data_IF_243662159243
#
_entry.id   IF_243662159243
#
_cell.length_a   1.000
_cell.length_b   1.000
_cell.length_c   1.000
_cell.angle_alpha   90.00
_cell.angle_beta   90.00
_cell.angle_gamma   90.00
#
_symmetry.space_group_name_H-M   'P 1'
#
loop_
_entity.id
_entity.type
_entity.pdbx_description
1 polymer ?
#
# COMPACT_ATOMS: atom_id res chain seq x y z
N UNK A 1 -83.39 -51.29 54.53
CA UNK A 1 -84.46 -52.89 53.55
C UNK A 1 -84.50 -52.88 52.23
N UNK A 2 -83.58 -54.07 52.13
CA UNK A 2 -82.81 -54.28 50.27
C UNK A 2 -83.84 -56.21 50.66
N UNK A 3 -84.95 -56.09 49.73
CA UNK A 3 -85.95 -57.21 50.01
C UNK A 3 -84.49 -58.28 49.29
N UNK A 4 -84.45 -59.50 49.89
CA UNK A 4 -83.84 -60.91 50.15
C UNK A 4 -84.77 -61.27 48.42
N UNK A 5 -84.29 -61.22 47.57
CA UNK A 5 -85.03 -61.90 46.22
C UNK A 5 -83.90 -63.68 46.83
N UNK A 6 -85.04 -64.35 47.23
CA UNK A 6 -85.09 -65.61 47.32
C UNK A 6 -85.04 -66.14 45.78
N UNK A 7 -83.49 -66.25 45.18
CA UNK A 7 -82.99 -66.63 44.18
C UNK A 7 -83.37 -68.47 44.17
N UNK A 8 -84.03 -69.43 43.05
CA UNK A 8 -84.24 -70.45 42.83
C UNK A 8 -82.79 -71.29 42.52
N UNK A 9 -82.44 -72.18 43.78
CA UNK A 9 -80.91 -72.53 43.78
C UNK A 9 -80.80 -73.18 42.72
N UNK A 10 -79.75 -72.89 41.99
CA UNK A 10 -79.21 -73.17 40.69
C UNK A 10 -78.45 -74.47 40.46
N UNK A 11 -77.70 -74.76 41.77
CA UNK A 11 -76.97 -76.17 41.72
C UNK A 11 -77.76 -77.36 42.95
N UNK A 12 -77.97 -78.43 42.19
CA UNK A 12 -79.34 -79.19 42.84
C UNK A 12 -78.52 -80.34 42.58
N UNK A 13 -78.84 -81.39 43.59
CA UNK A 13 -78.46 -82.85 43.79
C UNK A 13 -79.99 -83.33 43.57
N UNK A 14 -79.98 -84.84 43.20
CA UNK A 14 -81.07 -86.17 43.57
C UNK A 14 -81.34 -86.37 44.79
N UNK A 15 -82.63 -86.25 45.58
CA UNK A 15 -82.77 -86.83 47.19
C UNK A 15 -81.72 -87.59 47.36
N UNK A 16 -81.31 -88.50 46.89
CA UNK A 16 -80.40 -89.67 47.53
C UNK A 16 -78.99 -88.97 47.81
N UNK A 17 -78.17 -88.48 46.56
CA UNK A 17 -77.13 -87.88 46.50
C UNK A 17 -76.73 -86.86 47.44
N UNK A 18 -77.75 -86.11 47.66
CA UNK A 18 -77.72 -84.91 49.07
C UNK A 18 -78.25 -85.31 50.33
N UNK A 19 -78.91 -86.82 50.38
CA UNK A 19 -78.90 -87.44 52.11
C UNK A 19 -77.45 -87.95 52.09
N UNK A 20 -77.02 -88.61 50.89
CA UNK A 20 -75.52 -89.33 51.19
C UNK A 20 -74.43 -87.85 51.35
N UNK A 21 -74.69 -87.15 50.70
CA UNK A 21 -73.73 -85.49 50.64
C UNK A 21 -73.67 -85.40 52.27
N UNK A 22 -74.97 -85.08 52.91
CA UNK A 22 -75.25 -84.20 54.41
C UNK A 22 -75.02 -85.12 55.47
N UNK A 23 -75.06 -86.47 55.14
CA UNK A 23 -74.23 -87.59 55.90
C UNK A 23 -72.15 -87.63 56.18
N UNK A 24 -72.15 -87.41 55.03
CA UNK A 24 -70.36 -87.32 55.01
C UNK A 24 -70.18 -85.94 55.70
N UNK A 25 -71.13 -84.77 55.11
CA UNK A 25 -70.54 -83.19 55.94
C UNK A 25 -71.24 -83.29 57.37
N UNK A 26 -72.03 -84.01 57.77
CA UNK A 26 -72.08 -84.07 59.04
C UNK A 26 -71.52 -84.56 59.93
N UNK A 27 -70.68 -85.86 59.44
CA UNK A 27 -69.99 -86.65 60.52
C UNK A 27 -68.23 -85.76 60.10
N UNK A 28 -68.45 -84.82 59.47
CA UNK A 28 -67.07 -84.11 58.94
C UNK A 28 -67.63 -83.02 60.04
N UNK A 29 -68.45 -82.45 60.17
CA UNK A 29 -68.56 -81.15 61.11
C UNK A 29 -68.18 -81.94 62.30
N UNK A 30 -69.48 -82.99 62.88
CA UNK A 30 -68.71 -83.46 64.02
C UNK A 30 -67.44 -83.75 64.27
N UNK A 31 -66.30 -84.36 63.35
CA UNK A 31 -64.73 -84.08 63.92
C UNK A 31 -64.25 -83.16 64.01
N UNK A 32 -64.82 -81.83 63.22
CA UNK A 32 -63.79 -80.84 62.80
C UNK A 32 -64.32 -79.95 64.47
N UNK A 33 -65.73 -79.90 65.11
CA UNK A 33 -65.87 -79.45 66.51
C UNK A 33 -65.60 -80.28 67.36
N UNK A 34 -64.82 -81.72 67.42
CA UNK A 34 -64.10 -82.29 68.04
C UNK A 34 -62.72 -82.00 68.09
N UNK A 35 -61.92 -81.51 66.95
CA UNK A 35 -61.04 -80.96 67.23
C UNK A 35 -61.01 -79.60 67.66
N UNK A 36 -62.25 -78.68 66.86
CA UNK A 36 -62.66 -77.59 68.38
C UNK A 36 -62.25 -77.65 69.57
N UNK A 37 -62.72 -78.46 70.16
CA UNK A 37 -63.39 -79.06 71.94
C UNK A 37 -61.92 -79.77 72.09
N UNK A 38 -60.57 -79.97 71.43
CA UNK A 38 -59.64 -79.91 72.12
C UNK A 38 -58.84 -79.38 72.22
N UNK A 39 -58.91 -78.23 71.30
CA UNK A 39 -57.59 -77.01 70.95
C UNK A 39 -57.78 -76.12 72.11
N UNK A 40 -58.84 -76.12 73.17
CA UNK A 40 -58.76 -75.64 74.52
C UNK A 40 -57.34 -75.56 74.94
N UNK A 41 -57.45 -77.12 75.25
CA UNK A 41 -56.47 -77.82 76.14
C UNK A 41 -54.77 -77.84 75.27
N UNK A 42 -54.63 -77.59 73.93
CA UNK A 42 -53.56 -77.00 73.48
C UNK A 42 -53.03 -75.60 73.20
N UNK A 43 -54.49 -74.87 73.58
CA UNK A 43 -53.79 -73.46 74.18
C UNK A 43 -54.05 -73.27 75.59
N UNK A 44 -53.93 -73.93 76.28
CA UNK A 44 -53.46 -73.96 77.77
C UNK A 44 -52.37 -74.06 77.99
N UNK A 45 -52.19 -75.42 77.51
CA UNK A 45 -50.58 -75.97 77.60
C UNK A 45 -49.43 -75.44 76.23
N UNK A 46 -50.01 -74.20 75.95
CA UNK A 46 -49.62 -73.33 74.72
C UNK A 46 -48.31 -72.63 74.87
N UNK A 47 -47.92 -72.31 76.04
CA UNK A 47 -46.47 -72.17 76.74
C UNK A 47 -45.67 -73.22 76.97
N UNK A 48 -46.08 -74.15 77.42
CA UNK A 48 -45.42 -75.50 77.44
C UNK A 48 -45.23 -76.27 76.40
N UNK A 49 -46.13 -76.08 75.17
CA UNK A 49 -45.63 -76.93 73.70
C UNK A 49 -44.64 -76.09 73.04
N UNK A 50 -45.44 -73.93 73.26
CA UNK A 50 -44.09 -73.71 72.58
C UNK A 50 -42.14 -73.41 73.18
N UNK A 51 -42.71 -73.47 74.50
CA UNK A 51 -41.11 -74.10 74.77
C UNK A 51 -41.06 -75.80 74.35
N UNK A 52 -41.48 -76.61 74.34
CA UNK A 52 -41.08 -77.79 73.57
C UNK A 52 -40.60 -77.99 72.53
N UNK A 53 -41.49 -77.19 71.65
CA UNK A 53 -41.03 -76.80 70.05
C UNK A 53 -40.35 -76.09 70.01
N UNK A 54 -39.98 -74.97 71.21
CA UNK A 54 -39.08 -74.19 71.12
C UNK A 54 -37.71 -74.35 71.54
N UNK A 55 -37.89 -74.94 72.69
CA UNK A 55 -36.33 -75.65 73.14
C UNK A 55 -35.78 -76.72 71.95
N UNK A 56 -36.77 -77.28 71.13
CA UNK A 56 -36.08 -78.48 70.38
C UNK A 56 -35.45 -77.50 69.26
N UNK A 57 -36.81 -76.51 69.02
CA UNK A 57 -36.02 -75.79 67.81
C UNK A 57 -34.59 -74.95 68.19
N UNK A 58 -34.82 -74.42 69.68
CA UNK A 58 -33.28 -74.00 69.99
C UNK A 58 -31.96 -74.80 69.58
N UNK A 59 -32.45 -76.16 69.94
CA UNK A 59 -31.29 -77.34 69.97
C UNK A 59 -30.75 -77.56 68.83
N UNK A 60 -31.87 -77.16 67.81
CA UNK A 60 -31.65 -77.75 66.39
C UNK A 60 -30.71 -76.52 65.73
N UNK A 61 -31.04 -75.15 66.21
CA UNK A 61 -30.48 -73.90 65.82
C UNK A 61 -29.04 -73.80 66.34
N UNK A 62 -28.83 -74.31 68.15
CA UNK A 62 -27.88 -74.33 68.25
C UNK A 62 -26.99 -75.38 68.13
N UNK A 63 -27.29 -76.60 67.33
CA UNK A 63 -26.54 -77.90 66.59
C UNK A 63 -26.33 -77.54 65.21
N UNK A 64 -26.62 -76.38 64.78
CA UNK A 64 -26.48 -75.76 63.37
C UNK A 64 -25.95 -74.77 63.56
N UNK A 65 -26.24 -73.63 64.22
CA UNK A 65 -24.81 -72.91 65.08
C UNK A 65 -23.13 -73.81 65.48
N UNK A 66 -23.38 -74.78 65.96
CA UNK A 66 -22.43 -75.64 65.98
C UNK A 66 -21.67 -75.88 64.63
N UNK A 67 -22.27 -76.35 63.87
CA UNK A 67 -22.26 -76.69 62.46
C UNK A 67 -21.87 -75.50 61.44
N UNK A 68 -22.42 -74.41 62.02
CA UNK A 68 -22.04 -73.30 61.24
C UNK A 68 -20.58 -72.62 61.57
N UNK A 69 -19.77 -72.90 63.02
CA UNK A 69 -19.25 -72.60 63.90
C UNK A 69 -18.05 -73.51 63.46
N UNK A 70 -17.92 -74.77 63.15
CA UNK A 70 -17.11 -75.82 62.51
C UNK A 70 -16.85 -75.57 61.18
N UNK A 71 -17.93 -75.13 60.39
CA UNK A 71 -17.75 -74.78 58.67
C UNK A 71 -17.03 -73.58 58.31
N UNK A 72 -17.43 -72.67 59.50
CA UNK A 72 -16.61 -71.12 59.38
C UNK A 72 -15.05 -71.62 60.18
N UNK A 73 -14.50 -72.04 60.65
CA UNK A 73 -13.57 -72.63 61.09
C UNK A 73 -12.86 -73.58 60.02
N UNK A 74 -13.52 -74.44 58.94
CA UNK A 74 -12.77 -74.53 58.07
C UNK A 74 -13.32 -73.50 56.80
N UNK A 75 -13.77 -72.83 56.72
CA UNK A 75 -13.54 -71.87 56.23
C UNK A 75 -12.90 -70.81 55.78
N UNK A 76 -12.36 -70.63 57.49
CA UNK A 76 -11.40 -69.67 57.88
C UNK A 76 -10.11 -70.31 57.85
N UNK A 77 -9.80 -71.76 58.31
CA UNK A 77 -8.75 -72.83 57.40
C UNK A 77 -8.47 -72.39 55.92
N UNK A 78 -9.36 -72.43 55.20
CA UNK A 78 -9.52 -72.22 53.47
C UNK A 78 -9.40 -70.74 53.27
N UNK A 79 -9.59 -69.81 54.31
CA UNK A 79 -9.74 -68.58 53.65
C UNK A 79 -8.32 -67.92 53.91
N UNK A 80 -7.68 -68.55 54.89
CA UNK A 80 -5.78 -68.25 55.09
C UNK A 80 -5.45 -68.83 53.84
N UNK A 81 -5.58 -69.76 53.01
CA UNK A 81 -5.50 -70.08 51.38
C UNK A 81 -5.68 -69.64 50.42
N UNK A 82 -6.88 -68.83 50.60
CA UNK A 82 -7.41 -67.95 49.70
C UNK A 82 -8.18 -67.06 50.03
N UNK A 83 -7.98 -65.86 50.04
CA UNK A 83 -8.94 -64.68 49.95
C UNK A 83 -10.05 -64.07 50.84
N UNK A 84 -10.44 -63.13 51.82
CA UNK A 84 -11.30 -62.87 52.51
C UNK A 84 -12.82 -62.05 51.75
N UNK A 85 -14.20 -62.42 51.87
CA UNK A 85 -15.00 -61.76 51.08
C UNK A 85 -16.59 -61.90 51.72
N UNK A 86 -16.11 -62.82 52.82
CA UNK A 86 -18.11 -63.03 53.38
C UNK A 86 -18.52 -62.85 54.59
N UNK A 87 -17.83 -61.93 55.21
CA UNK A 87 -18.40 -61.77 57.10
C UNK A 87 -19.25 -60.60 56.90
N UNK A 88 -19.90 -60.04 55.69
CA UNK A 88 -20.85 -59.08 55.76
C UNK A 88 -22.22 -59.89 55.68
N UNK A 89 -22.24 -60.72 54.50
CA UNK A 89 -23.93 -61.48 54.29
C UNK A 89 -23.84 -62.55 55.56
N UNK A 90 -23.03 -62.79 56.15
CA UNK A 90 -23.08 -63.56 57.48
C UNK A 90 -24.17 -62.45 58.34
N UNK A 91 -23.73 -61.60 58.78
CA UNK A 91 -24.83 -61.10 59.89
C UNK A 91 -26.11 -60.16 59.55
N UNK A 92 -26.28 -60.56 58.11
CA UNK A 92 -27.62 -60.03 57.37
C UNK A 92 -28.13 -61.38 57.56
N UNK A 93 -28.26 -62.16 56.74
CA UNK A 93 -29.07 -63.86 57.05
C UNK A 93 -29.23 -63.85 58.73
N UNK A 94 -27.97 -63.69 59.66
CA UNK A 94 -28.13 -63.87 60.81
C UNK A 94 -29.41 -63.13 61.43
N UNK A 95 -29.94 -62.14 61.04
CA UNK A 95 -31.25 -61.06 61.21
C UNK A 95 -32.47 -61.71 60.98
N UNK A 96 -32.36 -62.53 59.39
CA UNK A 96 -33.60 -62.85 58.99
C UNK A 96 -33.98 -63.94 59.91
N UNK A 97 -32.67 -65.28 60.27
CA UNK A 97 -32.84 -66.11 60.87
C UNK A 97 -33.41 -65.78 61.87
N UNK A 98 -33.41 -64.65 63.00
CA UNK A 98 -34.00 -64.42 64.44
C UNK A 98 -35.47 -63.70 64.30
N UNK A 99 -35.69 -63.18 62.90
CA UNK A 99 -37.13 -62.57 62.86
C UNK A 99 -38.31 -63.79 62.70
N UNK A 100 -37.75 -64.86 61.98
CA UNK A 100 -38.49 -65.91 61.53
C UNK A 100 -38.68 -66.82 62.47
N UNK A 101 -38.99 -66.33 63.95
CA UNK A 101 -39.34 -67.23 64.75
C UNK A 101 -40.76 -67.44 65.10
N UNK A 102 -41.36 -68.69 64.62
CA UNK A 102 -42.76 -69.54 63.89
C UNK A 102 -43.33 -68.24 65.13
N UNK A 103 -44.52 -67.62 64.97
CA UNK A 103 -45.68 -67.37 65.30
C UNK A 103 -46.72 -68.18 65.57
N UNK A 104 -46.44 -69.53 66.43
CA UNK A 104 -47.03 -70.29 66.85
C UNK A 104 -48.69 -70.27 67.56
N UNK A 105 -48.44 -69.24 68.43
CA UNK A 105 -50.03 -68.65 69.08
C UNK A 105 -51.06 -68.04 67.90
N UNK A 106 -49.94 -66.96 66.61
CA UNK A 106 -50.64 -67.10 65.95
C UNK A 106 -51.62 -67.83 65.00
N UNK A 107 -50.53 -68.66 64.50
CA UNK A 107 -50.80 -70.00 63.68
C UNK A 107 -52.13 -70.99 64.26
N UNK A 108 -51.63 -71.14 65.52
CA UNK A 108 -52.83 -71.55 65.97
C UNK A 108 -54.40 -70.77 66.11
N UNK A 109 -54.48 -69.77 66.31
CA UNK A 109 -55.41 -68.97 66.21
C UNK A 109 -56.10 -68.77 65.03
N UNK A 110 -54.84 -68.58 63.57
CA UNK A 110 -55.56 -68.38 62.14
C UNK A 110 -56.51 -69.92 62.35
N UNK A 111 -55.68 -71.14 62.41
CA UNK A 111 -56.61 -72.34 62.20
C UNK A 111 -57.33 -72.67 63.04
N UNK A 112 -57.68 -72.05 64.47
CA UNK A 112 -59.02 -71.85 65.21
C UNK A 112 -60.46 -71.03 63.80
N UNK A 113 -59.49 -69.81 63.48
CA UNK A 113 -60.73 -68.72 62.92
C UNK A 113 -61.36 -69.96 61.45
N UNK A 114 -60.25 -70.36 60.31
CA UNK A 114 -60.41 -70.94 59.64
C UNK A 114 -61.29 -72.33 59.75
N UNK A 115 -60.93 -73.08 60.81
CA UNK A 115 -62.10 -74.12 61.26
C UNK A 115 -63.28 -74.05 61.28
N UNK A 116 -63.34 -72.70 62.14
CA UNK A 116 -65.28 -72.37 62.71
C UNK A 116 -65.23 -71.56 61.34
N UNK A 117 -64.38 -71.12 60.34
CA UNK A 117 -65.51 -70.68 59.54
C UNK A 117 -65.92 -72.14 58.34
N UNK A 118 -64.93 -72.99 58.52
CA UNK A 118 -65.14 -74.59 57.58
C UNK A 118 -66.42 -74.96 58.14
N UNK A 119 -66.63 -74.73 59.18
CA UNK A 119 -67.83 -75.32 60.12
C UNK A 119 -68.98 -74.80 59.48
N UNK A 120 -68.95 -73.92 59.50
CA UNK A 120 -70.46 -72.35 59.63
C UNK A 120 -70.66 -72.77 58.32
N UNK A 121 -69.45 -72.63 56.91
CA UNK A 121 -70.21 -73.42 55.76
C UNK A 121 -70.65 -74.68 55.21
N UNK A 122 -69.53 -75.50 56.00
CA UNK A 122 -70.61 -76.97 56.07
C UNK A 122 -71.85 -77.29 56.45
N UNK A 123 -72.40 -76.55 57.74
CA UNK A 123 -73.22 -76.19 58.60
C UNK A 123 -74.42 -75.41 57.57
N UNK A 124 -74.49 -74.45 57.00
CA UNK A 124 -75.14 -74.17 55.90
C UNK A 124 -75.01 -74.75 54.53
N UNK A 125 -74.15 -75.34 54.17
CA UNK A 125 -73.85 -76.27 52.66
C UNK A 125 -75.15 -77.69 53.23
N UNK A 126 -74.96 -78.10 54.46
CA UNK A 126 -76.27 -79.40 55.06
C UNK A 126 -77.44 -78.77 54.99
N UNK A 127 -77.42 -77.47 55.48
CA UNK A 127 -78.85 -76.85 55.48
C UNK A 127 -79.21 -76.55 54.18
N UNK A 128 -78.97 -76.37 53.11
CA UNK A 128 -78.96 -76.14 51.87
C UNK A 128 -79.50 -77.68 51.05
N UNK A 129 -78.75 -78.42 51.50
CA UNK A 129 -78.44 -80.13 50.90
C UNK A 129 -80.04 -80.50 51.40
N UNK A 130 -80.62 -80.44 52.50
CA UNK A 130 -82.18 -80.60 52.87
C UNK A 130 -83.27 -80.58 51.67
N UNK A 131 -82.71 -79.24 51.21
CA UNK A 131 -83.55 -78.90 49.80
C UNK A 131 -83.25 -79.02 48.42
N UNK A 132 -82.24 -80.16 48.39
CA UNK A 132 -81.35 -80.71 47.76
C UNK A 132 -80.31 -79.24 46.82
N UNK A 133 -80.19 -78.26 47.59
CA UNK A 133 -79.33 -77.23 47.14
C UNK A 133 -77.69 -77.18 47.66
N UNK A 134 -76.71 -76.56 47.21
CA UNK A 134 -75.62 -76.29 47.54
C UNK A 134 -74.67 -74.96 47.01
N UNK A 135 -75.66 -73.52 46.96
CA UNK A 135 -75.10 -73.13 46.13
C UNK A 135 -74.26 -71.94 46.93
N UNK A 136 -74.40 -72.19 48.31
CA UNK A 136 -73.24 -71.68 48.98
C UNK A 136 -71.73 -71.78 49.20
N UNK A 137 -71.43 -73.52 48.79
CA UNK A 137 -70.29 -73.86 48.71
C UNK A 137 -69.81 -73.86 47.28
N UNK A 138 -70.72 -73.46 46.52
CA UNK A 138 -70.11 -73.50 45.20
C UNK A 138 -69.71 -71.95 45.09
N UNK A 139 -70.56 -71.00 45.57
CA UNK A 139 -70.06 -69.75 46.01
C UNK A 139 -68.88 -68.96 46.48
N UNK A 140 -67.88 -69.88 47.62
CA UNK A 140 -67.08 -69.36 48.07
C UNK A 140 -65.96 -70.00 47.45
N UNK A 141 -66.36 -71.43 46.82
CA UNK A 141 -64.90 -71.87 46.04
C UNK A 141 -64.32 -71.19 44.58
N UNK A 142 -65.46 -70.54 44.47
CA UNK A 142 -65.88 -69.62 43.10
C UNK A 142 -64.96 -67.91 43.57
N UNK A 143 -65.24 -67.82 44.34
CA UNK A 143 -64.88 -66.34 44.81
C UNK A 143 -63.38 -66.85 45.51
N UNK A 144 -63.29 -67.98 46.04
CA UNK A 144 -61.70 -68.29 46.55
C UNK A 144 -60.56 -68.58 45.24
N UNK A 145 -61.25 -69.04 44.43
CA UNK A 145 -60.33 -69.43 42.91
C UNK A 145 -60.25 -67.43 42.61
N UNK A 146 -60.88 -66.80 42.33
CA UNK A 146 -60.76 -65.82 41.74
C UNK A 146 -60.28 -65.25 43.03
N UNK A 147 -60.26 -65.04 44.44
CA UNK A 147 -58.82 -64.26 45.10
C UNK A 147 -57.65 -64.75 44.94
N UNK A 148 -57.22 -66.50 44.14
CA UNK A 148 -55.99 -66.71 44.30
C UNK A 148 -55.37 -66.48 42.89
N UNK A 149 -56.36 -66.17 41.54
CA UNK A 149 -56.27 -65.48 40.35
C UNK A 149 -55.68 -64.16 40.35
N UNK A 150 -56.11 -63.17 40.89
CA UNK A 150 -56.26 -62.02 41.48
C UNK A 150 -54.76 -61.43 42.52
N UNK A 151 -54.85 -62.64 43.31
CA UNK A 151 -53.10 -62.65 43.58
C UNK A 151 -52.31 -62.92 43.17
N UNK A 152 -52.17 -63.81 41.95
CA UNK A 152 -51.30 -64.57 41.30
C UNK A 152 -50.87 -63.20 40.38
N UNK A 153 -51.61 -62.84 39.60
CA UNK A 153 -51.77 -61.55 38.82
C UNK A 153 -51.20 -60.61 39.73
N UNK A 154 -51.22 -60.13 41.07
CA UNK A 154 -50.81 -58.72 41.36
C UNK A 154 -49.29 -59.06 41.86
N UNK A 155 -49.07 -60.22 42.41
CA UNK A 155 -47.79 -60.71 42.41
C UNK A 155 -46.67 -60.41 41.43
N UNK A 156 -47.56 -61.11 40.06
CA UNK A 156 -46.78 -60.76 38.71
C UNK A 156 -46.54 -59.22 38.06
N UNK A 157 -47.54 -58.67 38.21
CA UNK A 157 -47.20 -57.41 38.17
C UNK A 157 -46.38 -56.20 39.00
N UNK A 158 -46.52 -56.86 40.63
CA UNK A 158 -45.63 -56.32 41.61
C UNK A 158 -43.87 -56.67 41.28
N UNK A 159 -44.12 -57.77 40.74
CA UNK A 159 -42.24 -58.07 40.30
C UNK A 159 -42.01 -57.56 38.88
N UNK A 160 -42.69 -57.63 37.89
CA UNK A 160 -42.74 -56.24 36.72
C UNK A 160 -42.10 -54.91 37.30
N UNK A 161 -42.80 -54.31 38.32
CA UNK A 161 -42.95 -53.10 38.87
C UNK A 161 -41.38 -52.78 39.35
N UNK A 162 -41.34 -54.10 39.77
CA UNK A 162 -39.67 -53.65 41.03
C UNK A 162 -39.08 -54.25 40.09
N UNK A 163 -38.97 -54.63 39.17
CA UNK A 163 -37.83 -54.78 38.21
C UNK A 163 -37.55 -53.25 37.14
N UNK A 164 -38.39 -53.04 36.92
CA UNK A 164 -38.46 -51.24 35.82
C UNK A 164 -38.20 -50.63 37.12
N UNK A 165 -38.56 -50.29 38.66
CA UNK A 165 -38.38 -49.17 39.26
C UNK A 165 -36.41 -49.41 39.58
N UNK A 166 -35.66 -50.97 39.48
CA UNK A 166 -34.58 -51.21 39.89
C UNK A 166 -33.79 -50.78 38.08
N UNK A 167 -34.43 -50.70 36.81
CA UNK A 167 -33.70 -50.72 36.03
C UNK A 167 -33.76 -48.90 36.17
N UNK A 168 -34.57 -48.25 36.28
CA UNK A 168 -35.21 -46.74 35.59
C UNK A 168 -34.00 -46.19 37.26
N UNK A 169 -34.18 -46.65 38.28
CA UNK A 169 -32.88 -46.39 39.24
C UNK A 169 -31.28 -46.71 38.56
N UNK A 170 -31.39 -47.33 37.83
CA UNK A 170 -29.88 -47.63 37.78
C UNK A 170 -29.38 -46.66 36.35
N UNK A 171 -30.72 -46.42 35.44
CA UNK A 171 -30.23 -45.09 34.17
C UNK A 171 -30.49 -44.12 35.01
N UNK A 172 -30.89 -43.58 35.74
CA UNK A 172 -31.08 -42.52 36.51
C UNK A 172 -29.74 -42.13 37.90
N UNK A 173 -29.02 -43.51 37.82
CA UNK A 173 -27.58 -43.16 38.37
C UNK A 173 -26.64 -43.08 37.06
N UNK A 174 -26.76 -43.84 36.08
CA UNK A 174 -25.54 -43.56 34.84
C UNK A 174 -25.83 -42.01 34.32
N UNK A 175 -27.01 -41.57 34.23
CA UNK A 175 -27.10 -40.28 33.67
C UNK A 175 -26.37 -39.05 34.65
N UNK A 176 -26.81 -39.31 36.29
CA UNK A 176 -25.96 -38.42 37.11
C UNK A 176 -24.86 -38.24 36.72
N UNK A 177 -23.91 -39.16 36.64
CA UNK A 177 -22.55 -39.71 36.49
C UNK A 177 -22.05 -39.06 35.27
N UNK A 178 -22.75 -39.49 34.18
CA UNK A 178 -22.47 -39.38 32.52
C UNK A 178 -23.01 -37.46 32.88
N UNK A 179 -23.77 -36.60 33.24
CA UNK A 179 -23.48 -35.38 33.23
C UNK A 179 -23.02 -34.98 33.76
N UNK A 180 -22.65 -35.08 35.31
CA UNK A 180 -21.87 -34.50 36.15
C UNK A 180 -20.08 -34.76 35.10
N UNK A 181 -19.80 -35.38 34.39
CA UNK A 181 -18.31 -35.79 33.77
C UNK A 181 -18.67 -34.81 32.85
N UNK A 182 -19.85 -34.42 31.87
CA UNK A 182 -19.81 -33.46 30.94
C UNK A 182 -19.92 -32.26 31.07
N UNK A 183 -20.11 -31.64 32.36
CA UNK A 183 -20.11 -30.57 33.23
C UNK A 183 -18.08 -30.37 33.76
N UNK A 184 -17.96 -31.64 33.87
CA UNK A 184 -16.33 -31.62 34.44
C UNK A 184 -15.50 -31.22 32.74
N UNK A 185 -15.45 -31.70 31.70
CA UNK A 185 -15.20 -31.68 30.64
C UNK A 185 -15.84 -30.41 30.37
N UNK A 186 -16.88 -29.52 29.96
CA UNK A 186 -17.13 -28.43 29.68
C UNK A 186 -16.51 -27.05 30.41
N UNK A 187 -16.50 -27.42 31.71
CA UNK A 187 -15.82 -26.46 32.93
C UNK A 187 -13.95 -26.53 32.54
N UNK A 188 -13.24 -27.43 32.19
CA UNK A 188 -12.27 -27.73 31.53
C UNK A 188 -11.63 -26.89 29.92
N UNK A 189 -12.44 -27.23 29.27
CA UNK A 189 -12.85 -26.34 27.76
C UNK A 189 -12.50 -24.87 28.18
N UNK A 190 -13.98 -24.54 29.03
CA UNK A 190 -13.69 -23.15 29.46
C UNK A 190 -12.73 -22.82 29.96
N UNK A 191 -11.82 -23.45 30.49
CA UNK A 191 -10.57 -22.63 31.13
C UNK A 191 -9.71 -22.60 30.06
N UNK A 192 -9.41 -23.98 29.53
CA UNK A 192 -8.31 -23.41 28.39
C UNK A 192 -8.49 -22.62 27.13
N UNK A 193 -9.91 -22.23 27.22
CA UNK A 193 -10.35 -20.99 25.82
C UNK A 193 -10.20 -19.70 26.80
N UNK A 194 -10.49 -19.83 27.78
CA UNK A 194 -9.90 -18.12 28.52
C UNK A 194 -8.38 -18.34 28.53
N UNK A 195 -7.96 -19.28 28.62
CA UNK A 195 -6.48 -19.07 29.10
C UNK A 195 -5.62 -19.03 27.24
N UNK A 196 -6.25 -19.17 26.41
CA UNK A 196 -5.69 -19.00 25.31
C UNK A 196 -6.10 -17.44 24.47
N UNK A 197 -7.84 -17.50 24.95
CA UNK A 197 -7.95 -15.31 24.99
C UNK A 197 -6.87 -14.70 25.57
N UNK A 198 -6.69 -15.12 26.60
CA UNK A 198 -5.34 -14.33 27.52
C UNK A 198 -4.14 -14.35 26.96
N UNK A 199 -3.97 -15.20 26.58
CA UNK A 199 -2.48 -15.36 25.81
C UNK A 199 -2.59 -14.38 24.91
N UNK A 200 -3.29 -14.66 23.37
CA UNK A 200 -3.60 -14.00 22.40
C UNK A 200 -3.88 -12.53 22.46
N UNK A 201 -4.42 -12.22 23.54
CA UNK A 201 -4.68 -10.70 23.90
C UNK A 201 -3.17 -9.87 24.28
N UNK A 202 -2.51 -10.69 25.40
CA UNK A 202 -1.77 -10.55 25.52
C UNK A 202 -0.23 -9.99 24.29
N UNK A 203 -0.17 -11.14 23.50
CA UNK A 203 0.62 -11.44 22.54
C UNK A 203 0.34 -10.15 21.77
N UNK A 204 -0.76 -10.15 21.54
CA UNK A 204 -1.17 -8.88 20.59
C UNK A 204 -1.19 -7.62 21.42
N UNK A 205 -1.39 -7.64 22.08
CA UNK A 205 -0.96 -6.01 23.22
C UNK A 205 0.87 -5.73 23.26
N UNK A 206 1.16 -6.73 23.05
CA UNK A 206 2.95 -6.77 22.81
C UNK A 206 2.98 -6.12 21.38
N UNK A 207 2.49 -7.57 20.30
CA UNK A 207 2.93 -7.07 18.68
C UNK A 207 2.56 -5.68 18.57
N UNK A 208 1.42 -4.97 18.95
CA UNK A 208 0.64 -3.96 18.54
C UNK A 208 1.46 -2.49 19.02
N UNK A 209 2.32 -2.64 20.04
CA UNK A 209 3.36 -1.84 20.51
C UNK A 209 4.68 -1.74 20.07
N UNK A 210 5.05 -3.14 19.86
CA UNK A 210 6.36 -3.15 18.61
C UNK A 210 5.81 -2.48 17.69
N UNK A 211 4.88 -2.69 16.75
CA UNK A 211 4.32 -2.23 15.54
C UNK A 211 4.44 -0.86 15.33
N UNK A 212 3.56 -0.11 16.41
CA UNK A 212 4.01 1.34 16.62
C UNK A 212 5.05 2.13 17.21
N UNK A 213 5.82 0.84 17.99
CA UNK A 213 7.32 1.71 18.04
C UNK A 213 7.75 1.76 16.93
N UNK A 214 7.95 0.78 16.14
CA UNK A 214 8.49 0.67 14.70
C UNK A 214 8.04 1.45 14.09
N UNK A 215 6.73 1.65 13.74
CA UNK A 215 6.37 3.20 12.90
C UNK A 215 7.06 4.36 13.17
N UNK A 216 6.82 4.35 14.84
CA UNK A 216 7.20 5.29 15.19
C UNK A 216 8.59 6.19 14.92
N UNK A 217 9.68 5.08 15.13
CA UNK A 217 10.71 5.31 14.71
C UNK A 217 11.55 5.36 13.24
N UNK A 218 10.90 4.71 12.49
CA UNK A 218 10.81 4.77 10.64
C UNK A 218 10.46 6.43 10.48
N UNK A 219 9.50 6.67 11.24
CA UNK A 219 8.46 7.85 10.37
C UNK A 219 9.86 8.65 11.43
N UNK A 220 10.14 8.65 12.21
CA UNK A 220 11.12 10.14 12.61
C UNK A 220 12.47 9.84 11.91
N UNK A 221 12.96 8.60 11.55
CA UNK A 221 14.67 8.10 11.11
C UNK A 221 14.17 9.27 9.73
N UNK A 222 12.83 8.77 8.71
CA UNK A 222 12.52 9.25 7.48
C UNK A 222 12.96 11.13 7.38
N UNK A 223 11.89 11.25 8.36
CA UNK A 223 11.71 12.94 8.69
C UNK A 223 12.87 13.53 8.88
N UNK A 224 13.79 13.32 9.83
CA UNK A 224 15.17 13.87 10.20
C UNK A 224 16.10 13.32 8.48
N UNK A 225 16.20 12.06 8.13
CA UNK A 225 17.07 12.41 6.41
C UNK A 225 16.20 13.61 5.43
N UNK A 226 15.08 14.02 5.62
CA UNK A 226 14.24 14.24 4.77
C UNK A 226 14.76 15.86 5.31
N UNK A 227 14.47 16.13 6.66
CA UNK A 227 15.25 17.48 6.94
C UNK A 227 16.74 17.65 6.74
N UNK A 228 17.54 16.57 6.78
CA UNK A 228 19.17 17.34 6.91
C UNK A 228 19.18 17.92 4.97
N UNK A 229 18.36 16.64 4.22
CA UNK A 229 18.20 16.86 2.98
C UNK A 229 17.82 18.21 2.50
N UNK A 230 16.82 18.92 3.04
CA UNK A 230 16.49 20.01 3.00
C UNK A 230 16.99 21.28 3.50
N UNK A 231 17.99 21.02 4.49
CA UNK A 231 18.68 22.00 4.48
C UNK A 231 20.18 22.47 3.78
N UNK A 232 20.74 21.12 3.22
CA UNK A 232 21.62 20.63 2.42
C UNK A 232 21.10 21.51 1.08
N UNK A 233 20.14 21.06 0.46
CA UNK A 233 19.40 21.86 -0.81
C UNK A 233 19.11 23.38 -0.50
N UNK A 234 18.61 23.74 0.46
CA UNK A 234 18.82 24.96 0.44
C UNK A 234 20.22 26.00 1.00
N UNK A 235 21.03 25.14 1.63
CA UNK A 235 22.35 25.50 1.72
C UNK A 235 23.41 25.89 0.10
N UNK A 236 23.16 24.60 -0.43
CA UNK A 236 22.89 25.03 -2.34
C UNK A 236 22.64 26.33 -2.93
N UNK A 237 20.79 26.34 -2.88
CA UNK A 237 20.23 27.39 -3.05
C UNK A 237 20.91 28.90 -2.47
N UNK A 238 20.82 29.24 -1.21
CA UNK A 238 21.71 30.46 -0.91
C UNK A 238 23.14 30.35 -1.76
N UNK A 239 24.08 29.33 -2.03
CA UNK A 239 25.59 29.62 -2.40
C UNK A 239 24.92 30.02 -3.86
N UNK A 240 24.45 29.29 -4.85
CA UNK A 240 23.93 29.56 -6.45
C UNK A 240 23.62 30.84 -6.33
N UNK A 241 22.70 31.31 -5.26
CA UNK A 241 21.87 32.52 -5.21
C UNK A 241 23.09 33.89 -5.29
N UNK A 242 23.93 33.70 -4.36
CA UNK A 242 25.22 34.87 -3.87
C UNK A 242 26.07 34.75 -5.51
N UNK A 243 25.94 33.74 -6.20
CA UNK A 243 27.29 33.28 -7.01
C UNK A 243 26.53 34.51 -8.38
N UNK A 244 25.26 33.92 -8.76
CA UNK A 244 24.44 34.41 -9.84
C UNK A 244 24.05 36.12 -9.30
N UNK A 245 24.05 36.82 -7.96
CA UNK A 245 24.31 37.90 -7.81
C UNK A 245 25.16 38.72 -7.65
N UNK A 246 26.78 37.87 -7.96
CA UNK A 246 27.97 38.32 -7.92
C UNK A 246 28.61 38.57 -9.35
N UNK A 247 27.75 37.48 -10.04
CA UNK A 247 28.03 37.49 -11.40
C UNK A 247 27.35 38.48 -12.30
N UNK A 248 25.83 38.77 -11.95
CA UNK A 248 24.64 40.31 -12.03
C UNK A 248 25.42 41.26 -11.90
N UNK A 249 26.13 41.37 -10.52
CA UNK A 249 26.89 42.75 -10.57
C UNK A 249 28.08 42.86 -11.40
N UNK A 250 28.99 41.44 -11.57
CA UNK A 250 30.60 41.83 -11.95
C UNK A 250 30.18 42.37 -13.67
N UNK A 251 28.92 41.33 -14.19
CA UNK A 251 28.18 41.86 -15.60
C UNK A 251 28.06 43.06 -15.73
N UNK A 252 27.61 43.91 -14.90
CA UNK A 252 27.02 45.45 -14.52
C UNK A 252 27.90 46.31 -14.73
N UNK A 253 28.66 46.14 -13.93
CA UNK A 253 29.66 46.69 -13.43
C UNK A 253 31.15 46.59 -15.31
N UNK A 254 31.15 45.96 -15.43
CA UNK A 254 31.51 45.66 -16.79
C UNK A 254 31.21 45.92 -17.90
N UNK A 255 29.93 46.13 -18.29
CA UNK A 255 28.97 46.18 -19.51
C UNK A 255 28.76 48.06 -19.14
N UNK A 256 29.12 48.36 -17.66
CA UNK A 256 29.12 49.62 -17.89
C UNK A 256 30.31 50.66 -18.17
N UNK A 257 31.38 49.85 -17.73
CA UNK A 257 33.02 50.14 -18.05
C UNK A 257 32.93 50.00 -19.53
N UNK A 258 32.85 49.07 -20.00
CA UNK A 258 32.67 49.18 -21.45
C UNK A 258 31.62 50.14 -22.11
N UNK A 259 31.01 50.43 -22.22
CA UNK A 259 29.57 51.64 -22.94
C UNK A 259 31.23 52.84 -22.42
N UNK A 260 31.20 53.29 -20.98
CA UNK A 260 31.73 54.23 -20.88
C UNK A 260 33.31 54.37 -21.53
N UNK A 261 33.94 53.10 -21.80
CA UNK A 261 34.91 53.51 -22.33
C UNK A 261 35.17 53.59 -23.85
N UNK A 262 33.73 52.74 -24.94
CA UNK A 262 33.45 53.32 -25.53
C UNK A 262 33.58 54.29 -26.14
N UNK A 263 32.35 55.23 -25.24
CA UNK A 263 31.82 56.58 -25.43
C UNK A 263 33.06 57.14 -25.09
N UNK A 264 34.19 57.04 -24.46
CA UNK A 264 35.42 58.10 -24.37
C UNK A 264 36.16 57.85 -25.83
N UNK A 265 36.66 56.50 -26.12
CA UNK A 265 37.03 56.36 -27.27
C UNK A 265 36.34 57.24 -28.90
N UNK A 266 35.25 57.00 -28.73
CA UNK A 266 34.18 57.33 -29.69
C UNK A 266 34.27 59.22 -29.81
N UNK A 267 34.19 59.60 -28.36
CA UNK A 267 34.74 61.47 -28.44
C UNK A 267 36.01 61.62 -29.23
N UNK A 268 37.14 60.60 -28.80
CA UNK A 268 38.51 60.83 -29.27
C UNK A 268 38.44 60.55 -30.69
N UNK A 269 37.61 59.28 -30.93
CA UNK A 269 38.09 59.48 -32.99
C UNK A 269 37.02 60.54 -33.43
N UNK A 270 36.26 60.82 -32.90
CA UNK A 270 35.65 62.27 -33.39
C UNK A 270 36.40 63.34 -33.64
N UNK A 271 37.00 63.55 -32.15
CA UNK A 271 38.04 64.91 -32.50
C UNK A 271 38.74 64.77 -33.09
N UNK A 272 39.69 63.51 -33.24
CA UNK A 272 41.10 63.18 -33.79
C UNK A 272 40.56 63.35 -35.71
N UNK A 273 39.39 63.05 -35.86
CA UNK A 273 38.88 62.99 -37.09
C UNK A 273 38.54 63.88 -37.65
N UNK A 274 37.73 65.55 -36.97
CA UNK A 274 37.26 66.77 -37.01
C UNK A 274 37.98 66.90 -37.26
N UNK A 275 39.61 67.35 -36.49
CA UNK A 275 41.12 67.66 -36.37
C UNK A 275 41.25 67.17 -37.92
N UNK A 276 41.89 66.14 -38.13
CA UNK A 276 42.25 65.67 -39.33
C UNK A 276 41.10 66.53 -40.76
N UNK A 277 40.02 66.35 -40.74
CA UNK A 277 39.25 67.18 -42.00
C UNK A 277 39.81 68.34 -41.98
N UNK A 278 39.98 69.22 -40.51
CA UNK A 278 40.02 70.58 -40.68
C UNK A 278 41.27 71.17 -41.20
N UNK A 279 42.58 70.48 -40.75
CA UNK A 279 43.94 70.77 -41.17
C UNK A 279 44.23 70.41 -42.15
N UNK A 280 43.52 68.58 -42.85
CA UNK A 280 43.61 68.93 -44.41
C UNK A 280 43.05 69.47 -45.12
N UNK A 281 41.82 70.43 -44.84
CA UNK A 281 41.05 71.40 -45.47
C UNK A 281 42.16 73.47 -45.63
N UNK A 282 42.65 73.02 -44.66
CA UNK A 282 43.29 74.53 -44.34
C UNK A 282 45.01 73.53 -44.90
N UNK A 283 45.67 72.85 -45.07
CA UNK A 283 46.43 72.27 -45.82
C UNK A 283 46.42 72.47 -47.32
N UNK A 284 45.23 72.01 -47.51
CA UNK A 284 44.80 71.99 -48.87
C UNK A 284 44.71 73.52 -49.69
N UNK A 285 43.54 74.76 -48.59
CA UNK A 285 43.87 75.97 -48.74
C UNK A 285 45.14 76.36 -49.23
N UNK A 286 45.96 76.21 -48.45
CA UNK A 286 47.63 76.52 -48.13
C UNK A 286 47.98 76.18 -49.46
N UNK A 287 48.17 74.98 -49.87
CA UNK A 287 48.50 74.78 -51.62
C UNK A 287 47.80 75.33 -52.41
N UNK A 288 46.50 75.34 -52.75
CA UNK A 288 45.70 75.81 -53.59
C UNK A 288 46.18 77.51 -53.50
N UNK A 289 46.37 78.10 -52.46
CA UNK A 289 47.16 80.04 -52.17
C UNK A 289 48.59 79.80 -52.91
N UNK A 290 49.07 79.03 -53.00
CA UNK A 290 51.00 78.57 -52.57
C UNK A 290 50.57 78.47 -54.62
N UNK A 291 49.84 77.57 -55.08
CA UNK A 291 49.72 77.01 -56.30
C UNK A 291 49.35 78.52 -56.90
N UNK A 292 48.44 78.86 -56.95
CA UNK A 292 48.14 80.32 -57.20
C UNK A 292 49.22 81.33 -57.47
N UNK A 293 49.91 81.56 -55.83
CA UNK A 293 51.00 82.12 -56.35
C UNK A 293 52.09 81.80 -56.90
N UNK A 294 52.39 80.38 -57.58
CA UNK A 294 53.20 79.98 -58.18
C UNK A 294 52.87 80.51 -59.42
N UNK A 295 51.95 80.00 -59.80
CA UNK A 295 51.31 80.61 -61.14
C UNK A 295 51.15 81.84 -61.21
N UNK A 296 50.95 82.73 -60.44
CA UNK A 296 50.74 84.08 -60.95
C UNK A 296 52.29 85.05 -61.09
N UNK A 297 53.11 84.48 -60.23
CA UNK A 297 54.87 84.21 -60.02
C UNK A 297 55.33 84.10 -61.70
N UNK A 298 54.87 82.74 -62.06
CA UNK A 298 55.15 82.39 -62.92
C UNK A 298 54.76 82.73 -64.54
N UNK A 299 53.51 83.62 -64.78
CA UNK A 299 52.94 84.31 -65.38
C UNK A 299 54.07 85.88 -65.32
N UNK A 300 54.17 86.07 -64.12
CA UNK A 300 55.02 87.45 -64.27
C UNK A 300 56.10 87.69 -64.63
N UNK A 301 56.76 86.32 -64.51
CA UNK A 301 58.27 85.56 -65.05
C UNK A 301 58.35 85.66 -66.72
N UNK A 302 57.49 85.46 -67.38
CA UNK A 302 56.82 85.14 -68.34
C UNK A 302 56.92 86.22 -69.42
N UNK A 303 56.13 86.99 -68.41
CA UNK A 303 55.73 88.45 -69.16
C UNK A 303 57.31 89.52 -68.60
N UNK A 304 58.00 89.19 -67.96
CA UNK A 304 59.13 89.96 -68.00
C UNK A 304 60.29 89.10 -68.65
N UNK A 305 60.14 87.95 -69.07
CA UNK A 305 61.11 87.18 -70.19
C UNK A 305 60.80 87.87 -71.53
N UNK A 306 59.43 87.82 -71.81
CA UNK A 306 59.32 88.51 -72.79
C UNK A 306 59.28 89.91 -73.57
N UNK A 307 58.74 90.28 -72.44
CA UNK A 307 59.72 91.87 -72.26
C UNK A 307 60.91 92.32 -72.24
N UNK A 308 61.93 91.38 -72.06
CA UNK A 308 63.42 91.24 -71.98
C UNK A 308 63.84 90.86 -73.02
N UNK A 309 63.49 89.96 -73.62
CA UNK A 309 63.69 89.44 -75.54
C UNK A 309 63.08 90.66 -76.36
N UNK A 310 61.83 91.19 -76.26
CA UNK A 310 61.58 92.14 -76.91
C UNK A 310 62.36 93.48 -76.52
N UNK A 311 63.22 93.64 -75.78
CA UNK A 311 64.38 94.79 -75.47
C UNK A 311 65.58 93.91 -75.38
N UNK A 312 65.76 93.06 -75.60
CA UNK A 312 66.89 92.30 -76.12
C UNK A 312 66.81 92.64 -77.99
N UNK A 313 65.85 92.07 -78.25
CA UNK A 313 66.09 92.20 -80.02
C UNK A 313 65.34 93.97 -80.67
N UNK A 314 65.34 94.51 -79.37
CA UNK A 314 64.68 95.87 -79.96
C UNK A 314 66.52 96.59 -79.75
N UNK A 315 67.36 96.33 -78.63
CA UNK A 315 69.02 96.78 -78.88
C UNK A 315 69.56 96.35 -79.72
N UNK A 316 69.31 94.86 -80.15
CA UNK A 316 69.75 94.19 -81.75
C UNK A 316 69.55 94.76 -82.96
N UNK A 317 68.00 95.49 -82.86
CA UNK A 317 67.75 96.02 -84.31
C UNK A 317 68.17 97.19 -83.81
N UNK A 318 68.26 98.20 -83.23
CA UNK A 318 68.75 99.59 -82.91
C UNK A 318 70.85 99.16 -83.39
N UNK A 319 71.01 98.00 -82.82
CA UNK A 319 72.48 97.85 -83.25
C UNK A 319 72.56 97.45 -84.80
N UNK A 320 71.76 96.54 -85.50
CA UNK A 320 71.63 96.48 -87.17
C UNK A 320 71.10 97.74 -87.29
N UNK A 321 70.60 98.29 -87.46
CA UNK A 321 69.88 100.17 -87.68
C UNK A 321 71.89 101.05 -87.70
N UNK A 322 72.39 100.89 -86.77
CA UNK A 322 73.38 101.89 -86.63
C UNK A 322 74.77 100.76 -87.09
N UNK A 323 74.74 99.70 -87.60
CA UNK A 323 75.59 98.87 -88.34
C UNK A 323 75.18 99.35 -89.67
N UNK A 324 74.46 99.28 -90.33
CA UNK A 324 73.67 99.93 -91.61
C UNK A 324 73.65 101.55 -92.14
N UNK A 325 73.91 101.99 -91.33
CA UNK A 325 73.93 103.28 -91.08
C UNK A 325 75.37 103.73 -91.31
N UNK A 326 76.29 102.95 -90.62
CA UNK A 326 77.34 103.10 -91.08
C UNK A 326 78.25 102.35 -92.25
N UNK A 327 77.49 101.36 -92.64
CA UNK A 327 77.64 100.99 -93.77
C UNK A 327 77.32 102.08 -95.00
N UNK A 328 76.22 102.42 -94.88
CA UNK A 328 75.56 103.29 -95.93
C UNK A 328 76.41 104.66 -95.55
N UNK A 329 77.36 105.10 -94.83
CA UNK A 329 78.05 106.21 -94.91
C UNK A 329 79.39 106.17 -95.56
N UNK A 330 80.04 104.41 -95.42
CA UNK A 330 81.25 104.08 -95.93
C UNK A 330 81.04 104.41 -97.99
N UNK A 331 79.95 104.14 -98.10
CA UNK A 331 79.59 103.47 -99.53
C UNK A 331 79.18 104.99 -99.89
N UNK A 332 78.45 105.91 -99.47
CA UNK A 332 78.74 107.77 -100.03
C UNK A 332 80.56 108.05 -100.29
N UNK A 333 81.12 108.07 -98.85
CA UNK A 333 82.27 108.01 -99.19
C UNK A 333 83.42 107.69 -100.16
N UNK A 334 82.92 106.69 -100.65
CA UNK A 334 83.48 105.96 -101.66
C UNK A 334 83.04 107.02 -103.24
N UNK A 335 81.78 106.94 -103.54
CA UNK A 335 81.05 107.77 -104.46
C UNK A 335 81.34 108.65 -104.55
N UNK A 336 81.33 109.70 -103.72
CA UNK A 336 82.19 111.05 -104.05
C UNK A 336 83.79 111.09 -104.02
N UNK A 337 84.57 109.84 -103.45
CA UNK A 337 85.97 109.78 -104.02
C UNK A 337 85.86 109.75 -105.48
N UNK A 338 84.69 109.04 -106.21
CA UNK A 338 84.60 108.47 -107.30
C UNK A 338 84.18 109.67 -108.63
N UNK A 339 83.49 110.64 -108.11
CA UNK A 339 83.06 111.92 -108.43
C UNK A 339 84.15 113.37 -108.52
N UNK A 340 84.81 113.11 -107.50
CA UNK A 340 86.54 114.31 -107.59
C UNK A 340 87.15 113.63 -108.65
N UNK A 341 87.48 112.20 -108.84
CA UNK A 341 88.17 111.70 -110.30
C UNK A 341 87.79 111.65 -111.49
N UNK A 342 86.25 111.71 -111.39
CA UNK A 342 86.04 112.64 -112.79
C UNK A 342 86.44 113.80 -113.20
N UNK A 343 86.03 114.42 -112.12
CA UNK A 343 86.06 116.41 -112.20
C UNK A 343 87.54 116.55 -112.66
N UNK A 344 88.03 115.96 -112.42
CA UNK A 344 89.86 116.15 -112.47
C UNK A 344 90.51 115.69 -114.07
N UNK A 345 89.96 114.54 -114.52
CA UNK A 345 90.23 114.12 -115.82
C UNK A 345 89.27 115.13 -116.83
N UNK A 346 88.58 115.84 -116.61
CA UNK A 346 87.87 116.66 -117.73
C UNK A 346 88.18 117.71 -117.53
N UNK A 347 88.85 118.25 -116.29
CA UNK A 347 89.58 119.59 -116.40
C UNK A 347 91.19 119.52 -117.31
N UNK A 348 91.66 118.38 -117.10
CA UNK A 348 93.02 118.16 -118.03
C UNK A 348 93.09 118.24 -119.49
N UNK A 349 91.60 117.31 -119.92
CA UNK A 349 91.60 117.56 -121.72
C UNK A 349 90.97 118.38 -122.03
N UNK A 350 90.63 119.74 -121.46
CA UNK A 350 90.40 120.91 -122.26
C UNK A 350 91.57 121.79 -121.88
N UNK A 351 92.40 121.48 -121.28
CA UNK A 351 93.78 122.51 -121.49
C UNK A 351 94.32 122.31 -122.37
N UNK A 352 94.77 120.59 -122.66
CA UNK A 352 95.66 120.23 -124.00
C UNK A 352 95.17 121.19 -125.19
N UNK A 353 93.41 121.16 -125.62
CA UNK A 353 92.60 121.43 -126.77
C UNK A 353 93.08 122.78 -126.78
N UNK A 354 93.34 123.51 -126.07
CA UNK A 354 93.40 124.88 -126.81
C UNK A 354 94.70 125.17 -126.84
N UNK A 355 95.68 125.04 -126.84
CA UNK A 355 97.10 125.10 -127.11
C UNK A 355 97.08 124.61 -128.72
N UNK A 356 96.36 123.81 -129.08
CA UNK A 356 96.78 123.48 -130.44
C UNK A 356 95.91 124.28 -131.53
N UNK A 357 94.82 124.96 -130.74
CA UNK A 357 94.16 125.84 -131.94
C UNK A 357 94.99 127.30 -132.14
N UNK A 358 96.12 127.19 -131.59
CA UNK A 358 96.68 128.90 -131.36
C UNK A 358 97.71 128.45 -132.27
N UNK A 359 98.37 127.46 -132.91
CA UNK A 359 99.77 127.15 -133.48
C UNK A 359 99.49 126.87 -134.87
N UNK A 360 98.15 126.37 -135.39
CA UNK A 360 97.76 126.57 -136.89
C UNK A 360 97.64 127.21 -137.32
N UNK A 361 97.39 128.83 -136.73
CA UNK A 361 96.75 130.25 -137.54
C UNK A 361 98.47 131.02 -138.16
N UNK A 362 99.48 130.36 -137.67
CA UNK A 362 100.43 131.36 -138.30
C UNK A 362 101.75 130.54 -139.20
N UNK A 363 100.88 129.43 -139.79
CA UNK A 363 101.92 128.88 -141.21
C UNK A 363 100.77 128.87 -142.66
N UNK A 364 99.94 129.67 -142.82
CA UNK A 364 99.43 130.55 -143.90
C UNK A 364 98.84 131.85 -143.90
N UNK A 365 98.99 132.89 -144.85
CA UNK A 365 100.02 132.80 -146.33
C UNK A 365 100.55 133.87 -146.77
N UNK A 366 102.23 133.43 -147.17
CA UNK A 366 102.53 133.77 -148.80
C UNK A 366 102.95 133.02 -149.25
N UNK A 367 103.02 132.71 -150.40
CA UNK A 367 102.38 133.32 -151.84
C UNK A 367 102.36 132.24 -153.07
N UNK A 368 101.53 132.78 -153.69
CA UNK A 368 100.97 133.85 -154.46
C UNK A 368 100.29 133.31 -156.06
N UNK A 369 98.40 133.27 -155.82
CA UNK A 369 97.93 133.40 -157.38
C UNK A 369 98.02 133.09 -158.81
N UNK A 370 96.76 132.69 -159.40
CA UNK A 370 96.16 133.07 -160.68
C UNK A 370 96.44 131.58 -161.66
N UNK A 371 95.59 131.07 -162.54
CA UNK A 371 94.83 131.88 -163.40
C UNK A 371 92.77 130.73 -163.17
N UNK A 372 92.25 131.16 -163.95
CA UNK A 372 91.58 132.74 -164.03
C UNK A 372 89.93 132.35 -165.05
N UNK A 373 89.11 133.16 -164.39
CA UNK A 373 87.57 133.40 -164.59
C UNK A 373 86.47 133.22 -163.77
N UNK A 374 85.29 134.21 -163.59
CA UNK A 374 84.01 134.20 -163.64
C UNK A 374 82.93 133.39 -162.72
N UNK A 375 82.06 133.85 -162.13
CA UNK A 375 81.16 135.05 -162.62
C UNK A 375 80.08 135.12 -161.54
N UNK A 376 79.86 136.67 -160.82
CA UNK A 376 78.66 137.36 -160.17
C UNK A 376 78.16 137.00 -159.33
N UNK A 377 77.49 137.33 -158.24
CA UNK A 377 76.46 137.31 -157.34
C UNK A 377 76.44 137.66 -155.85
N UNK A 378 76.98 138.67 -155.57
CA UNK A 378 76.10 140.32 -155.45
C UNK A 378 74.82 139.59 -154.52
N UNK A 379 74.64 140.60 -153.53
CA UNK A 379 75.04 141.78 -153.13
C UNK A 379 74.98 141.84 -151.56
#
# INVERSE_FOLDING_TARGET
MKAAATSAPTHRLSPVEATRASAILEETIEKLSFLGSITPDILQHREELSQVVGDEISRIIQEQRRLEAKYESLISQRSVLKGLANKSKFKENQRDIQEDNPNFGGNLMKIQYERQALIDLLTETTRELRAGAYDSLVTFVTEGKHAAERATDLIETEKEATEEVKRLTQELAREKVEHTREIADQKSAIAQLKEQLLQVKSKTQIDIRYARNEAKAKTASTARLYQQLITEERAKIDVLTRECDTEARVHSETVAFLKAKHESLHKDFTHWSQKYDKDMAEKQQELAKLTEQRNANAAKLEGLQKRWLEEVELQKTKENEKRRLRELQVLRREEEKKQVIAARKIQAAYRAHKVVLDEKKKLAEASKKKKKGGKKGKK
#
